data_IF_463515597936
#
_entry.id   IF_463515597936
#
_cell.length_a   1.000
_cell.length_b   1.000
_cell.length_c   1.000
_cell.angle_alpha   90.00
_cell.angle_beta   90.00
_cell.angle_gamma   90.00
#
_symmetry.space_group_name_H-M   'P 1'
#
loop_
_entity.id
_entity.type
_entity.pdbx_description
1 polymer ?
#
# COMPACT_ATOMS: atom_id res chain seq x y z
N UNK A 1 -22.04 -17.01 -3.82
CA UNK A 1 -20.90 -16.80 -5.07
C UNK A 1 -19.88 -16.70 -4.68
N UNK A 2 -19.17 -15.93 -4.02
CA UNK A 2 -17.70 -16.19 -3.17
C UNK A 2 -17.63 -17.46 -2.84
N UNK A 3 -17.96 -18.14 -1.48
CA UNK A 3 -17.99 -19.24 -1.22
C UNK A 3 -18.11 -20.39 -1.73
N UNK A 4 -18.94 -20.49 -3.01
CA UNK A 4 -19.12 -21.29 -4.65
C UNK A 4 -17.78 -21.36 -5.30
N UNK A 5 -17.14 -20.73 -5.00
CA UNK A 5 -15.39 -20.36 -5.77
C UNK A 5 -14.58 -20.71 -4.75
N UNK A 6 -14.73 -21.52 -3.74
CA UNK A 6 -13.74 -21.99 -2.70
C UNK A 6 -12.92 -20.86 -2.61
N UNK A 7 -13.45 -19.61 -2.03
CA UNK A 7 -13.06 -17.88 -1.61
C UNK A 7 -12.98 -18.63 0.26
N UNK A 8 -11.30 -18.59 0.77
CA UNK A 8 -11.43 -19.00 2.09
C UNK A 8 -11.81 -17.53 2.85
N UNK A 9 -11.89 -16.83 2.60
CA UNK A 9 -11.98 -15.02 3.26
C UNK A 9 -11.75 -13.98 2.10
N UNK A 10 -11.93 -12.58 2.79
CA UNK A 10 -11.85 -11.05 1.76
C UNK A 10 -11.19 -10.27 2.39
N UNK A 11 -10.44 -9.34 1.98
CA UNK A 11 -9.85 -8.57 2.16
C UNK A 11 -10.67 -7.29 1.99
N UNK A 12 -11.14 -6.90 3.22
CA UNK A 12 -11.79 -5.19 2.86
C UNK A 12 -10.96 -4.15 2.61
N UNK A 13 -12.20 -3.06 1.19
CA UNK A 13 -11.69 -1.76 0.85
C UNK A 13 -11.31 -1.12 2.29
N UNK A 14 -9.91 -0.70 2.53
CA UNK A 14 -9.84 0.64 3.21
C UNK A 14 -10.34 1.81 3.13
N UNK A 15 -11.34 1.82 2.41
CA UNK A 15 -12.35 3.18 1.90
C UNK A 15 -13.70 2.99 2.88
N UNK A 16 -13.87 1.99 3.30
CA UNK A 16 -14.90 1.32 4.12
C UNK A 16 -15.05 1.88 5.74
N UNK A 17 -16.24 2.54 6.12
CA UNK A 17 -16.62 3.09 6.81
C UNK A 17 -16.95 2.05 8.22
N UNK A 18 -16.30 2.04 9.60
CA UNK A 18 -16.92 1.26 10.29
C UNK A 18 -18.42 0.08 10.85
N UNK A 19 -19.12 1.23 10.23
CA UNK A 19 -20.24 0.94 10.15
C UNK A 19 -20.58 -0.01 8.79
N UNK A 20 -20.09 0.41 7.48
CA UNK A 20 -20.38 -0.60 6.82
C UNK A 20 -19.63 -2.29 6.67
N UNK A 21 -18.68 -1.70 7.87
CA UNK A 21 -17.63 -2.68 7.96
C UNK A 21 -18.27 -3.59 8.69
N UNK A 22 -19.10 -3.04 9.62
CA UNK A 22 -19.87 -3.92 10.78
C UNK A 22 -21.14 -4.59 10.09
N UNK A 23 -21.91 -3.79 9.22
CA UNK A 23 -23.07 -4.74 8.19
C UNK A 23 -22.66 -5.81 7.37
N UNK A 24 -21.77 -5.28 7.17
CA UNK A 24 -20.52 -6.66 5.65
C UNK A 24 -20.51 -8.22 6.52
N UNK A 25 -19.56 -7.81 8.16
CA UNK A 25 -19.51 -8.96 8.40
C UNK A 25 -20.79 -9.56 9.48
N UNK A 26 -21.54 -9.12 9.62
CA UNK A 26 -23.16 -9.41 9.47
C UNK A 26 -23.68 -10.00 8.13
N UNK A 27 -23.80 -9.37 7.11
CA UNK A 27 -23.97 -10.01 6.24
C UNK A 27 -23.48 -10.97 5.01
N UNK A 28 -21.99 -11.94 5.90
CA UNK A 28 -21.44 -12.44 5.33
C UNK A 28 -21.03 -13.50 6.43
N UNK A 29 -20.89 -14.39 6.29
CA UNK A 29 -19.76 -16.04 7.03
C UNK A 29 -18.30 -16.03 6.53
N UNK A 30 -18.03 -15.36 5.47
CA UNK A 30 -16.61 -15.16 5.10
C UNK A 30 -15.81 -14.90 6.10
N UNK A 31 -14.73 -15.08 6.44
CA UNK A 31 -13.73 -14.36 7.31
C UNK A 31 -13.13 -13.38 6.60
N UNK A 32 -13.31 -12.41 7.37
CA UNK A 32 -12.86 -11.22 6.87
C UNK A 32 -11.78 -10.62 7.40
N UNK A 33 -10.86 -9.49 6.12
CA UNK A 33 -9.70 -8.91 6.83
C UNK A 33 -9.89 -7.33 6.65
N UNK A 34 -8.45 -6.93 7.79
CA UNK A 34 -8.90 -5.22 7.20
C UNK A 34 -7.49 -4.81 7.36
N UNK A 35 -7.00 -3.88 6.29
CA UNK A 35 -5.91 -3.41 6.17
C UNK A 35 -5.73 -2.53 7.42
N UNK A 36 -4.84 -2.39 8.22
CA UNK A 36 -4.44 -1.46 9.68
C UNK A 36 -3.30 -0.51 9.51
N UNK A 37 -2.60 -0.74 8.45
CA UNK A 37 -1.40 -0.46 8.32
C UNK A 37 -0.71 -0.34 7.54
N UNK A 38 0.24 0.31 6.93
CA UNK A 38 0.92 0.29 5.61
C UNK A 38 0.29 1.35 4.57
N UNK A 39 1.42 2.12 3.70
CA UNK A 39 1.17 2.61 2.42
C UNK A 39 0.27 2.03 1.21
N UNK A 40 -0.75 2.88 1.71
CA UNK A 40 -2.08 2.13 0.32
C UNK A 40 -1.58 2.67 -0.84
N UNK A 41 -1.62 1.78 -1.64
CA UNK A 41 -1.92 2.16 -3.25
C UNK A 41 -2.77 3.16 -3.89
N UNK A 42 -2.46 4.09 -4.90
CA UNK A 42 -3.61 5.09 -4.84
C UNK A 42 -3.52 4.21 -6.78
N UNK A 43 -2.21 4.52 -7.24
CA UNK A 43 -2.64 3.93 -8.85
C UNK A 43 -1.40 3.08 -9.14
N UNK A 44 -1.75 2.16 -9.89
CA UNK A 44 -1.03 1.43 -10.52
C UNK A 44 -1.28 1.89 -11.78
N UNK A 45 0.59 2.33 -13.06
CA UNK A 45 0.41 2.77 -14.17
C UNK A 45 1.60 1.31 -15.38
N UNK A 46 0.86 1.21 -16.10
CA UNK A 46 2.01 0.70 -17.07
C UNK A 46 3.35 1.99 -17.68
N UNK A 47 2.69 3.26 -17.27
CA UNK A 47 3.60 4.28 -17.95
C UNK A 47 4.97 4.29 -16.66
N UNK A 48 6.36 3.76 -16.85
CA UNK A 48 7.36 4.04 -16.20
C UNK A 48 7.68 5.23 -15.92
N UNK A 49 7.55 6.26 -15.01
CA UNK A 49 8.35 7.88 -15.38
C UNK A 49 9.62 8.01 -14.57
N UNK A 50 10.19 7.04 -14.13
CA UNK A 50 11.91 6.67 -14.09
C UNK A 50 12.37 6.78 -15.01
N UNK A 51 11.60 5.46 -15.64
CA UNK A 51 11.81 4.39 -16.90
C UNK A 51 12.12 5.46 -18.38
N UNK A 52 11.33 6.89 -18.27
CA UNK A 52 11.15 7.16 -19.23
C UNK A 52 11.67 8.68 -19.42
N UNK A 53 12.31 9.19 -17.89
CA UNK A 53 13.01 10.41 -17.54
C UNK A 53 14.50 10.15 -17.23
N UNK A 54 14.46 8.88 -16.86
CA UNK A 54 16.25 8.36 -16.14
C UNK A 54 16.80 7.18 -16.97
N UNK A 55 16.10 6.38 -17.75
CA UNK A 55 16.03 4.93 -17.94
C UNK A 55 16.29 5.30 -19.47
N UNK A 56 16.63 5.97 -20.40
CA UNK A 56 16.99 6.18 -21.86
C UNK A 56 15.90 5.11 -22.50
N UNK A 57 14.26 4.74 -21.44
CA UNK A 57 13.23 4.07 -22.42
C UNK A 57 12.91 5.33 -23.85
N UNK A 58 13.15 4.61 -25.30
CA UNK A 58 12.61 5.29 -26.16
C UNK A 58 13.74 5.42 -27.24
N UNK A 59 15.17 5.20 -26.82
CA UNK A 59 16.61 5.03 -27.44
C UNK A 59 17.05 3.76 -27.56
N UNK A 60 16.43 2.93 -26.49
CA UNK A 60 16.81 1.42 -26.24
C UNK A 60 16.23 0.83 -25.10
N UNK A 61 16.82 -0.03 -24.51
CA UNK A 61 16.82 -0.94 -23.58
C UNK A 61 16.79 0.28 -22.40
N UNK A 62 15.78 -0.02 -21.43
CA UNK A 62 15.66 0.53 -20.17
C UNK A 62 16.82 0.23 -19.41
N UNK A 63 17.66 1.52 -18.93
CA UNK A 63 18.93 1.38 -17.92
C UNK A 63 18.68 1.05 -16.45
N UNK A 64 16.92 1.07 -15.56
CA UNK A 64 16.51 0.61 -14.97
C UNK A 64 17.03 1.40 -13.47
N UNK A 65 16.71 2.91 -13.48
CA UNK A 65 17.17 3.47 -12.68
C UNK A 65 16.55 3.03 -11.64
N UNK A 66 15.39 2.42 -11.56
CA UNK A 66 14.49 2.34 -9.99
C UNK A 66 15.35 0.92 -9.10
N UNK A 67 15.68 0.15 -9.82
CA UNK A 67 17.00 -0.57 -8.75
C UNK A 67 17.77 -0.03 -7.89
N UNK A 68 18.27 1.01 -8.74
CA UNK A 68 19.52 1.75 -7.81
C UNK A 68 19.06 3.26 -6.81
N UNK A 69 17.50 3.50 -6.97
CA UNK A 69 17.18 4.48 -6.28
C UNK A 69 15.81 4.61 -5.59
N UNK A 70 15.56 5.51 -4.86
CA UNK A 70 14.41 5.57 -4.37
C UNK A 70 13.93 6.58 -5.02
N UNK A 71 12.09 6.43 -5.52
CA UNK A 71 11.83 8.19 -6.00
C UNK A 71 10.40 8.01 -6.08
N UNK A 72 10.09 9.80 -5.39
CA UNK A 72 8.73 9.97 -5.12
C UNK A 72 8.26 10.55 -6.39
N UNK A 73 7.10 11.03 -6.20
CA UNK A 73 6.15 12.21 -7.20
C UNK A 73 5.89 13.07 -6.05
N UNK A 74 6.41 14.58 -6.51
CA UNK A 74 6.06 15.38 -5.49
C UNK A 74 5.09 16.33 -5.76
N UNK A 75 4.04 16.71 -5.54
CA UNK A 75 2.45 17.52 -5.43
C UNK A 75 2.87 19.23 -5.12
N UNK A 76 1.73 19.97 -5.29
CA UNK A 76 1.98 21.32 -5.20
C UNK A 76 2.37 21.66 -3.70
N UNK A 77 1.87 20.27 -2.80
CA UNK A 77 1.45 20.99 -1.23
C UNK A 77 2.85 20.14 -0.66
N UNK A 78 4.06 20.07 -1.72
CA UNK A 78 5.44 19.04 -1.13
C UNK A 78 4.84 17.99 -0.29
N UNK A 79 4.26 17.38 -0.65
CA UNK A 79 3.79 15.93 -0.07
C UNK A 79 4.32 14.70 -1.12
N UNK A 80 5.20 13.86 -0.30
CA UNK A 80 6.05 13.16 -1.31
C UNK A 80 4.94 11.79 -1.23
N UNK A 81 5.33 11.22 -2.82
CA UNK A 81 3.87 9.74 -3.14
C UNK A 81 5.62 9.00 -3.45
N UNK A 82 5.85 8.01 -2.84
CA UNK A 82 6.61 6.85 -2.71
C UNK A 82 6.80 6.28 -4.15
N UNK A 83 7.04 6.11 -5.23
CA UNK A 83 6.89 5.50 -6.55
C UNK A 83 7.82 3.39 -5.86
N UNK A 84 6.90 2.17 -6.42
CA UNK A 84 7.46 1.19 -6.36
C UNK A 84 7.37 1.08 -7.78
N UNK A 85 8.51 -0.28 -8.35
CA UNK A 85 8.34 -0.80 -9.47
C UNK A 85 8.03 -2.33 -9.36
N UNK A 86 7.18 -3.10 -10.01
CA UNK A 86 6.99 -4.63 -9.70
C UNK A 86 8.26 -5.39 -11.15
N UNK A 87 8.00 -6.08 -11.05
CA UNK A 87 8.92 -7.20 -11.84
C UNK A 87 8.61 -6.62 -12.95
N UNK A 88 7.03 -6.04 -13.85
CA UNK A 88 6.81 -6.27 -14.79
C UNK A 88 7.03 -4.68 -15.44
N UNK A 89 7.53 -3.77 -14.67
CA UNK A 89 7.89 -2.66 -14.57
C UNK A 89 6.53 -1.27 -14.31
N UNK A 90 5.52 -2.33 -14.00
CA UNK A 90 4.24 -1.56 -13.67
C UNK A 90 5.06 -0.42 -12.68
N UNK A 91 4.33 0.88 -12.75
CA UNK A 91 4.58 1.97 -11.76
C UNK A 91 3.60 1.84 -10.26
N UNK A 92 3.72 1.92 -9.48
CA UNK A 92 2.79 1.49 -8.18
C UNK A 92 2.77 2.90 -7.48
N UNK A 93 2.11 4.06 -7.48
CA UNK A 93 1.78 4.94 -6.90
C UNK A 93 1.43 4.92 -5.25
N UNK A 94 2.16 5.17 -4.21
CA UNK A 94 1.90 4.91 -2.83
C UNK A 94 1.29 6.08 -1.84
N UNK A 95 0.51 6.04 -1.27
CA UNK A 95 -0.08 7.36 -0.62
C UNK A 95 1.09 8.11 0.08
N UNK A 96 1.15 9.33 0.49
CA UNK A 96 2.42 10.28 0.94
C UNK A 96 2.08 9.58 2.63
N UNK A 97 1.06 9.63 3.33
CA UNK A 97 0.86 8.96 4.69
C UNK A 97 0.78 7.73 4.71
N UNK A 98 1.52 7.17 5.78
CA UNK A 98 0.80 5.82 5.57
C UNK A 98 -0.46 5.98 6.83
N UNK A 99 -1.43 4.41 6.19
CA UNK A 99 -2.09 4.34 7.29
C UNK A 99 -1.93 3.66 8.59
N UNK A 100 -2.47 4.85 9.82
CA UNK A 100 -1.82 3.35 10.90
C UNK A 100 -3.26 3.43 11.92
N UNK A 101 -3.77 2.36 11.66
CA UNK A 101 -4.91 1.92 12.74
C UNK A 101 -4.97 1.35 13.65
N UNK A 102 -3.41 1.00 13.94
CA UNK A 102 -2.71 0.35 15.27
C UNK A 102 -3.37 0.56 16.46
N UNK A 103 -3.58 1.79 16.74
CA UNK A 103 -4.24 2.75 18.19
C UNK A 103 -5.41 2.01 18.31
N UNK A 104 -6.08 1.54 17.20
CA UNK A 104 -7.96 1.36 16.87
C UNK A 104 -7.81 -0.66 16.78
N UNK A 105 -6.89 -1.02 16.53
CA UNK A 105 -6.76 -2.16 16.38
C UNK A 105 -7.69 -3.41 17.03
N UNK A 106 -8.07 -3.08 18.50
CA UNK A 106 -9.11 -3.95 19.40
C UNK A 106 -10.05 -3.74 19.26
N UNK A 107 -10.64 -2.56 18.31
CA UNK A 107 -11.94 -2.66 17.59
C UNK A 107 -12.98 -3.33 16.45
N UNK A 108 -11.45 -3.72 15.83
CA UNK A 108 -11.86 -4.61 14.80
C UNK A 108 -12.38 -5.95 15.11
N UNK A 109 -11.94 -6.42 16.23
CA UNK A 109 -12.62 -8.01 16.23
C UNK A 109 -13.99 -7.79 16.53
N UNK A 110 -14.38 -7.02 17.47
CA UNK A 110 -15.86 -6.94 18.24
C UNK A 110 -16.99 -6.45 17.02
N UNK A 111 -15.50 -5.77 16.09
CA UNK A 111 -16.74 -5.19 14.45
C UNK A 111 -16.66 -6.87 13.37
N UNK A 112 -16.42 -7.60 14.09
CA UNK A 112 -16.43 -9.45 13.04
C UNK A 112 -15.38 -9.20 12.11
N UNK A 113 -14.04 -8.75 12.39
CA UNK A 113 -12.81 -9.04 11.43
C UNK A 113 -12.29 -9.92 11.99
N UNK A 114 -11.86 -11.07 11.56
CA UNK A 114 -11.06 -12.23 11.39
C UNK A 114 -9.44 -11.41 11.64
N UNK A 115 -9.21 -11.13 10.96
CA UNK A 115 -7.93 -10.71 10.54
C UNK A 115 -7.24 -9.62 10.30
N UNK A 116 -6.15 -9.11 10.93
CA UNK A 116 -5.68 -7.26 10.72
C UNK A 116 -4.61 -8.04 9.23
N UNK A 117 -4.27 -6.69 8.60
CA UNK A 117 -3.14 -6.67 7.06
C UNK A 117 -2.41 -5.96 7.75
N UNK A 118 -1.30 -5.82 7.60
CA UNK A 118 -0.39 -4.99 7.42
C UNK A 118 0.28 -4.64 5.45
N UNK A 119 0.23 -4.03 5.54
CA UNK A 119 0.75 -3.87 3.83
C UNK A 119 2.23 -3.26 3.94
N UNK A 120 3.06 -3.87 3.53
CA UNK A 120 3.91 -3.85 3.76
C UNK A 120 4.72 -3.33 2.68
N UNK A 121 4.07 -2.85 1.60
CA UNK A 121 4.81 -2.30 0.50
C UNK A 121 5.77 -1.37 0.48
N UNK A 122 7.32 -1.63 0.16
CA UNK A 122 8.09 -0.28 0.30
C UNK A 122 8.48 -0.20 1.38
N UNK A 123 8.27 -0.51 2.78
CA UNK A 123 8.73 -0.61 4.08
C UNK A 123 9.87 -1.04 4.59
N UNK A 124 10.10 -2.01 3.46
CA UNK A 124 11.89 -2.24 3.81
C UNK A 124 13.18 -1.12 3.02
N UNK A 125 12.40 -0.39 2.42
CA UNK A 125 12.83 0.76 1.93
C UNK A 125 13.21 2.10 2.73
N UNK A 126 11.82 2.17 3.73
CA UNK A 126 11.82 3.47 4.67
C UNK A 126 12.46 2.92 5.52
N UNK A 127 12.78 1.26 6.31
CA UNK A 127 13.57 0.96 7.55
C UNK A 127 14.89 1.69 6.92
N UNK A 128 15.57 2.10 6.11
CA UNK A 128 17.05 2.74 5.97
C UNK A 128 16.83 4.11 6.01
N UNK A 129 15.42 4.40 6.43
CA UNK A 129 15.72 6.17 6.52
C UNK A 129 15.19 6.43 7.36
N UNK A 130 14.76 5.71 8.19
CA UNK A 130 14.92 5.81 9.91
C UNK A 130 16.37 5.95 10.46
N UNK A 131 16.72 7.07 10.35
CA UNK A 131 17.28 7.49 11.33
C UNK A 131 17.30 7.34 12.65
N UNK A 132 18.70 6.41 13.64
CA UNK A 132 18.75 5.81 14.89
C UNK A 132 17.83 7.19 15.20
N UNK A 133 17.32 6.64 16.59
CA UNK A 133 16.62 7.23 17.38
C UNK A 133 17.70 8.07 18.31
N UNK A 134 19.33 7.98 18.48
CA UNK A 134 19.95 8.35 18.95
C UNK A 134 20.19 10.11 19.00
N UNK A 135 19.87 10.80 17.56
CA UNK A 135 20.27 12.12 17.46
C UNK A 135 18.75 13.35 17.85
N UNK A 136 17.98 13.05 18.54
CA UNK A 136 17.11 13.55 19.32
C UNK A 136 17.45 13.67 20.39
N UNK A 137 18.71 14.79 21.03
CA UNK A 137 19.15 14.82 22.10
C UNK A 137 18.54 16.68 22.21
#
# INVERSE_FOLDING_TARGET
FLKDYGVAGATLSPELTAKEIRRLATETDLPLACIVHGRLELMVSEYCVTGSFLGGCGEGPCSQPCTRGHFALKDRKDALFPLAMDQFCHMHVLNSKALSMLPHAMKFRPAGIATLQIEAKAMQKMKTRLLPLKEVG
#
